data_IF_560215663653
#
_entry.id   IF_560215663653
#
_cell.length_a   1.000
_cell.length_b   1.000
_cell.length_c   1.000
_cell.angle_alpha   90.00
_cell.angle_beta   90.00
_cell.angle_gamma   90.00
#
_symmetry.space_group_name_H-M   'P 1'
#
loop_
_entity.id
_entity.type
_entity.pdbx_description
1 polymer ?
#
# COMPACT_ATOMS: atom_id res chain seq x y z
N UNK A 1 22.14 -5.60 0.91
CA UNK A 1 21.80 -3.82 0.73
C UNK A 1 23.16 -2.85 0.87
N UNK A 2 23.97 -2.30 0.51
CA UNK A 2 24.92 -1.56 0.80
C UNK A 2 24.27 -0.12 0.62
N UNK A 3 24.50 0.83 2.09
CA UNK A 3 23.49 2.14 2.27
C UNK A 3 25.20 3.23 1.15
N UNK A 4 25.00 3.60 -0.27
CA UNK A 4 25.99 3.99 -0.52
C UNK A 4 26.52 5.20 0.16
N UNK A 5 27.82 5.61 0.55
CA UNK A 5 28.77 6.76 0.62
C UNK A 5 28.38 7.44 -0.66
N UNK A 6 27.83 8.87 -0.28
CA UNK A 6 27.56 9.99 -1.36
C UNK A 6 28.47 11.38 -1.14
N UNK A 7 29.09 11.29 -0.06
CA UNK A 7 30.38 12.17 -0.06
C UNK A 7 31.43 11.63 1.22
N UNK A 8 32.47 11.86 1.28
CA UNK A 8 33.58 11.61 2.07
C UNK A 8 34.09 9.58 1.89
N UNK A 9 34.08 9.85 3.63
CA UNK A 9 34.19 7.57 3.21
C UNK A 9 33.29 7.19 4.27
N UNK A 10 33.56 5.77 3.85
CA UNK A 10 33.05 4.98 4.98
C UNK A 10 34.10 4.80 6.27
N UNK A 11 33.29 3.86 7.29
CA UNK A 11 34.28 3.20 7.98
C UNK A 11 35.16 2.43 7.68
N UNK A 12 36.37 2.36 7.96
CA UNK A 12 37.72 1.75 7.82
C UNK A 12 38.60 0.59 9.10
N UNK A 13 39.07 0.02 8.77
CA UNK A 13 39.59 -0.84 10.19
C UNK A 13 40.68 -0.23 11.22
N UNK A 14 41.08 0.81 10.34
CA UNK A 14 41.42 2.02 10.85
C UNK A 14 40.98 2.64 11.79
N UNK A 15 39.77 3.08 12.05
CA UNK A 15 38.81 4.01 12.60
C UNK A 15 38.21 2.70 14.17
N UNK A 16 39.40 2.56 14.70
CA UNK A 16 39.08 1.88 16.13
C UNK A 16 39.28 2.69 17.51
N UNK A 17 39.76 2.03 18.44
CA UNK A 17 39.02 2.92 19.86
C UNK A 17 40.67 3.53 19.84
N UNK A 18 41.59 3.95 19.35
CA UNK A 18 42.93 4.45 19.68
C UNK A 18 42.88 5.67 18.56
N UNK A 19 42.10 5.34 17.71
CA UNK A 19 41.90 6.53 16.60
C UNK A 19 40.78 7.59 17.25
N UNK A 20 40.99 8.98 16.37
CA UNK A 20 39.81 9.83 16.55
C UNK A 20 38.53 9.27 16.27
N UNK A 21 37.58 10.00 17.52
CA UNK A 21 36.30 9.57 17.17
C UNK A 21 35.72 10.03 16.07
N UNK A 22 35.07 8.85 15.46
CA UNK A 22 34.56 9.46 13.79
C UNK A 22 32.75 9.21 13.47
N UNK A 23 32.15 9.57 13.00
CA UNK A 23 30.65 9.30 12.89
C UNK A 23 30.75 9.30 10.98
N UNK A 24 29.37 8.98 10.81
CA UNK A 24 28.84 8.90 9.13
C UNK A 24 27.36 9.46 9.44
N UNK A 25 27.12 10.85 8.87
CA UNK A 25 25.81 10.86 8.74
C UNK A 25 24.96 10.54 8.01
N UNK A 26 23.52 10.50 7.27
CA UNK A 26 22.93 10.43 6.48
C UNK A 26 22.61 12.15 6.21
N UNK A 27 22.04 11.97 4.52
CA UNK A 27 21.76 13.26 4.06
C UNK A 27 20.95 13.97 4.65
N UNK A 28 20.13 13.47 5.33
CA UNK A 28 18.64 14.10 6.25
C UNK A 28 19.20 15.34 6.63
N UNK A 29 20.18 14.60 8.22
CA UNK A 29 20.91 15.00 9.43
C UNK A 29 21.64 16.36 9.01
N UNK A 30 22.30 15.91 7.73
CA UNK A 30 23.35 17.10 7.08
C UNK A 30 23.01 17.99 6.18
N UNK A 31 21.88 18.29 5.89
CA UNK A 31 20.85 19.31 5.15
C UNK A 31 19.99 19.67 6.71
N UNK A 32 20.10 19.51 7.44
CA UNK A 32 19.90 20.28 8.39
C UNK A 32 20.42 20.98 9.48
N UNK A 33 21.62 20.48 9.27
CA UNK A 33 22.92 20.68 10.52
C UNK A 33 23.68 21.88 10.23
N UNK A 34 24.07 21.43 8.27
CA UNK A 34 24.57 22.48 7.56
C UNK A 34 23.85 22.29 6.07
N UNK A 35 23.07 23.01 5.87
CA UNK A 35 22.12 23.62 4.76
C UNK A 35 23.71 24.24 3.97
N UNK A 36 23.52 23.97 2.79
CA UNK A 36 24.54 24.18 1.56
C UNK A 36 25.94 24.34 2.00
N UNK A 37 26.51 23.80 3.52
CA UNK A 37 28.10 23.41 3.56
C UNK A 37 28.18 21.85 3.45
N UNK A 38 29.46 21.65 2.83
CA UNK A 38 29.88 20.12 3.32
C UNK A 38 29.62 19.87 5.12
N UNK A 39 29.57 18.65 5.37
CA UNK A 39 29.47 18.66 7.08
C UNK A 39 31.00 17.36 6.76
N UNK A 40 31.74 17.37 6.48
CA UNK A 40 33.04 16.73 6.10
C UNK A 40 34.06 17.49 6.99
N UNK A 41 34.80 16.97 8.46
CA UNK A 41 35.62 17.53 8.91
C UNK A 41 34.64 18.24 9.92
N UNK A 42 33.60 18.67 10.17
CA UNK A 42 32.75 19.06 11.24
C UNK A 42 32.73 18.27 12.64
N UNK A 43 32.21 18.79 13.52
CA UNK A 43 32.30 17.73 14.30
C UNK A 43 30.32 17.83 15.42
N UNK A 44 30.11 16.79 15.95
CA UNK A 44 28.90 16.49 16.72
C UNK A 44 29.37 15.75 17.95
N UNK A 45 28.53 15.93 18.70
CA UNK A 45 28.43 15.15 20.05
C UNK A 45 27.28 14.78 20.02
N UNK A 46 27.09 13.32 20.81
CA UNK A 46 26.23 12.33 21.20
C UNK A 46 25.73 12.37 22.43
N UNK A 47 24.19 13.17 22.54
CA UNK A 47 23.77 12.75 24.42
C UNK A 47 24.45 13.62 25.09
N UNK A 48 25.32 12.90 26.21
CA UNK A 48 25.50 14.44 26.94
C UNK A 48 26.35 15.46 26.59
N UNK A 49 26.71 16.65 27.32
CA UNK A 49 27.73 17.41 27.00
C UNK A 49 29.25 16.83 27.69
N UNK A 50 29.21 15.75 28.14
CA UNK A 50 30.58 15.42 28.60
C UNK A 50 31.13 14.02 27.60
N UNK A 51 29.83 13.66 26.49
CA UNK A 51 30.57 12.36 25.61
C UNK A 51 31.72 12.99 24.52
N UNK A 52 32.54 12.55 24.01
CA UNK A 52 33.86 12.74 23.18
C UNK A 52 32.84 13.48 21.58
N UNK A 53 33.52 14.80 21.36
CA UNK A 53 33.08 15.02 20.08
C UNK A 53 33.72 14.24 19.23
N UNK A 54 32.70 13.84 17.87
CA UNK A 54 32.90 12.95 16.60
C UNK A 54 33.12 13.52 15.62
N UNK A 55 34.32 13.33 14.72
CA UNK A 55 34.14 14.08 13.30
C UNK A 55 33.07 13.49 12.24
N UNK A 56 32.60 14.28 11.56
CA UNK A 56 32.07 13.76 10.49
C UNK A 56 33.29 13.56 9.30
N UNK A 57 32.86 11.54 8.96
CA UNK A 57 33.54 11.74 7.91
C UNK A 57 33.10 11.16 6.53
N UNK A 58 31.81 11.02 6.97
CA UNK A 58 31.19 10.93 5.49
C UNK A 58 29.44 10.88 5.67
N UNK A 59 28.77 11.59 4.43
CA UNK A 59 27.59 11.25 4.12
C UNK A 59 27.03 9.60 3.60
N UNK A 60 25.72 9.32 4.23
CA UNK A 60 25.63 8.36 3.39
C UNK A 60 24.19 8.74 3.04
N UNK A 61 23.72 8.03 2.08
CA UNK A 61 22.07 7.95 1.41
C UNK A 61 21.41 8.18 2.41
N UNK A 62 20.22 8.44 2.31
CA UNK A 62 18.80 8.45 3.42
C UNK A 62 18.18 6.85 2.89
N UNK A 63 18.09 6.54 4.39
CA UNK A 63 17.88 5.14 4.17
C UNK A 63 16.22 4.88 4.87
N UNK A 64 15.59 3.91 5.39
CA UNK A 64 14.95 3.08 6.09
C UNK A 64 15.38 2.49 7.56
N UNK A 65 14.94 3.15 8.68
CA UNK A 65 15.89 2.71 9.70
C UNK A 65 14.25 2.13 10.99
N UNK A 66 13.41 2.81 10.88
CA UNK A 66 12.73 2.39 11.87
C UNK A 66 11.54 1.63 11.40
N UNK A 67 11.04 2.33 10.05
CA UNK A 67 9.72 2.00 9.80
C UNK A 67 10.02 1.78 8.19
N UNK A 68 8.90 1.07 7.57
CA UNK A 68 9.31 1.11 5.95
C UNK A 68 8.99 2.32 5.24
N UNK A 69 7.23 3.25 6.35
CA UNK A 69 6.72 4.35 5.75
C UNK A 69 7.49 5.29 6.23
N UNK A 70 8.84 5.55 7.23
CA UNK A 70 8.76 6.57 7.38
C UNK A 70 9.48 7.90 6.63
N UNK A 71 8.97 8.91 7.12
CA UNK A 71 9.82 10.40 6.18
C UNK A 71 11.25 10.05 6.32
N UNK A 72 12.11 10.37 5.37
CA UNK A 72 13.35 11.19 5.69
C UNK A 72 13.64 11.67 7.06
N UNK A 73 14.56 10.76 8.17
CA UNK A 73 14.82 11.01 9.43
C UNK A 73 16.16 11.37 9.31
N UNK A 74 16.58 11.92 10.03
CA UNK A 74 18.03 12.12 10.44
C UNK A 74 18.50 11.16 11.59
N UNK A 75 19.79 10.32 10.89
CA UNK A 75 20.21 9.10 11.21
C UNK A 75 22.10 9.18 10.99
N UNK A 76 22.62 8.72 11.92
CA UNK A 76 23.99 8.49 12.20
C UNK A 76 24.70 7.08 12.37
N UNK A 77 25.92 6.86 12.08
CA UNK A 77 26.28 5.65 11.78
C UNK A 77 27.62 5.78 12.92
N UNK A 78 28.31 5.05 13.51
CA UNK A 78 28.99 5.22 14.12
C UNK A 78 29.96 3.62 14.38
N UNK A 79 31.27 3.59 14.02
CA UNK A 79 32.05 2.62 13.92
C UNK A 79 31.36 1.61 15.40
N UNK A 80 31.62 0.13 15.16
CA UNK A 80 31.68 -0.78 16.47
C UNK A 80 32.49 -1.00 17.36
N UNK A 81 33.67 -1.12 17.20
CA UNK A 81 34.78 -0.96 17.03
C UNK A 81 35.01 0.05 18.33
N UNK A 82 34.53 1.70 17.86
CA UNK A 82 34.53 2.59 19.02
C UNK A 82 33.19 3.08 20.02
N UNK A 83 32.25 2.01 19.55
CA UNK A 83 30.86 2.49 20.24
C UNK A 83 30.51 0.84 20.81
N UNK A 84 31.21 0.29 21.26
CA UNK A 84 30.95 -1.17 21.04
C UNK A 84 29.42 -1.66 22.29
N UNK A 85 28.54 -2.46 21.57
CA UNK A 85 27.37 -2.72 21.84
C UNK A 85 27.22 -4.49 22.23
N UNK A 86 27.45 -4.93 23.45
CA UNK A 86 26.98 -6.77 23.37
C UNK A 86 25.70 -7.17 23.11
N UNK A 87 24.95 -5.99 22.50
CA UNK A 87 23.54 -6.52 21.80
C UNK A 87 23.71 -6.25 20.23
N UNK A 88 24.72 -6.86 19.75
CA UNK A 88 24.88 -6.59 17.94
C UNK A 88 23.84 -7.79 17.60
N UNK A 89 23.83 -6.93 15.83
CA UNK A 89 23.09 -8.45 14.90
C UNK A 89 23.64 -7.70 13.48
N UNK A 90 24.45 -9.63 13.48
CA UNK A 90 25.36 -9.09 12.01
C UNK A 90 24.24 -9.74 11.24
N UNK A 91 24.88 -8.71 9.92
CA UNK A 91 24.40 -8.80 8.53
C UNK A 91 25.35 -9.23 7.45
N UNK A 92 25.35 -10.47 7.53
CA UNK A 92 25.88 -11.57 6.23
C UNK A 92 25.21 -11.13 4.80
N UNK A 93 26.03 -11.23 3.77
CA UNK A 93 25.64 -11.84 2.38
C UNK A 93 26.29 -12.45 1.80
N UNK A 94 25.36 -13.53 1.17
CA UNK A 94 25.97 -14.25 0.41
C UNK A 94 25.62 -14.67 -1.18
N UNK A 95 25.98 -14.92 -1.95
CA UNK A 95 25.72 -15.09 -3.33
C UNK A 95 25.07 -17.56 -3.28
N UNK A 96 25.28 -17.85 -2.18
CA UNK A 96 24.62 -18.99 -2.88
C UNK A 96 23.39 -19.24 -1.53
N UNK A 97 22.48 -20.27 -1.11
CA UNK A 97 21.37 -20.36 -0.62
C UNK A 97 21.69 -19.46 1.01
N UNK A 98 20.81 -18.60 1.78
CA UNK A 98 21.18 -18.17 2.74
C UNK A 98 21.09 -18.98 3.66
N UNK A 99 19.99 -20.06 3.68
CA UNK A 99 19.82 -20.78 4.92
C UNK A 99 21.12 -21.94 5.42
N UNK A 100 21.91 -21.87 4.27
CA UNK A 100 23.24 -22.81 4.79
C UNK A 100 24.11 -22.00 5.34
N UNK A 101 24.56 -20.69 4.87
CA UNK A 101 25.37 -19.58 5.79
C UNK A 101 24.90 -19.90 7.08
N UNK A 102 23.51 -19.49 7.56
CA UNK A 102 22.47 -19.34 8.60
C UNK A 102 23.31 -20.36 9.50
N UNK A 103 23.32 -21.51 8.92
CA UNK A 103 23.35 -22.91 9.70
C UNK A 103 24.86 -22.82 9.87
N UNK A 104 25.91 -22.76 9.23
CA UNK A 104 27.22 -22.45 9.28
C UNK A 104 27.77 -21.43 10.71
N UNK A 105 27.20 -20.30 10.40
CA UNK A 105 27.82 -19.14 11.06
C UNK A 105 26.92 -19.35 12.76
N UNK A 106 25.85 -20.27 12.71
CA UNK A 106 25.87 -20.52 14.18
C UNK A 106 26.74 -21.34 14.67
N UNK A 107 26.74 -22.67 13.57
CA UNK A 107 28.22 -23.62 14.43
C UNK A 107 29.32 -22.46 14.70
N UNK A 108 29.85 -21.46 13.84
CA UNK A 108 31.02 -21.16 14.03
C UNK A 108 30.74 -20.25 15.73
N UNK A 109 29.97 -19.52 15.87
CA UNK A 109 29.85 -18.83 17.28
C UNK A 109 29.62 -19.79 18.58
N UNK A 110 28.91 -21.16 17.77
CA UNK A 110 28.51 -22.11 18.91
C UNK A 110 30.34 -22.65 19.59
N UNK A 111 30.85 -22.76 18.22
CA UNK A 111 32.25 -23.17 18.62
C UNK A 111 33.36 -22.02 18.80
N UNK A 112 33.03 -20.84 19.22
CA UNK A 112 33.50 -19.70 20.09
C UNK A 112 33.45 -19.59 21.09
N UNK A 113 32.47 -19.68 21.40
CA UNK A 113 31.56 -19.90 22.72
C UNK A 113 29.73 -20.51 22.85
N UNK A 114 30.16 -21.55 23.41
CA UNK A 114 28.70 -22.58 23.44
C UNK A 114 27.58 -21.78 24.35
N UNK A 115 28.03 -20.75 25.18
CA UNK A 115 26.99 -20.28 26.61
C UNK A 115 26.37 -19.15 25.70
N UNK A 116 26.87 -17.99 24.42
CA UNK A 116 26.23 -17.47 23.74
C UNK A 116 25.32 -17.06 22.65
N UNK A 117 24.01 -16.85 22.89
CA UNK A 117 22.97 -17.26 22.65
C UNK A 117 22.58 -16.70 20.83
N UNK A 118 22.57 -17.22 20.03
CA UNK A 118 22.38 -16.91 18.70
C UNK A 118 20.67 -17.04 18.54
N UNK A 119 20.19 -15.89 18.83
CA UNK A 119 18.96 -15.79 18.56
C UNK A 119 18.40 -15.24 17.22
N UNK A 120 17.44 -15.56 16.96
CA UNK A 120 16.65 -14.54 15.68
C UNK A 120 17.63 -14.29 13.64
N UNK A 121 18.16 -15.88 13.95
CA UNK A 121 18.63 -16.01 12.54
C UNK A 121 17.44 -16.04 11.52
N UNK A 122 17.32 -15.21 10.96
CA UNK A 122 16.49 -14.83 9.62
C UNK A 122 17.34 -14.68 8.50
N UNK A 123 16.53 -15.26 7.32
CA UNK A 123 17.22 -14.73 6.11
C UNK A 123 16.01 -13.47 5.53
N UNK A 124 17.01 -12.60 5.06
CA UNK A 124 16.37 -11.21 4.63
C UNK A 124 14.74 -11.31 4.28
N UNK A 125 14.74 -12.44 2.97
CA UNK A 125 12.93 -12.32 2.64
C UNK A 125 12.03 -12.74 4.24
N UNK A 126 12.77 -14.13 5.28
CA UNK A 126 12.11 -13.67 6.61
C UNK A 126 11.58 -12.71 7.05
N UNK A 127 12.65 -12.36 7.11
CA UNK A 127 12.76 -10.66 7.83
C UNK A 127 11.50 -9.75 8.04
N UNK A 128 11.83 -9.49 6.56
CA UNK A 128 10.49 -8.53 5.65
C UNK A 128 9.13 -9.50 5.53
N UNK A 129 9.33 -10.40 5.63
CA UNK A 129 7.70 -11.01 5.77
C UNK A 129 7.09 -11.17 7.44
N UNK A 130 7.87 -11.29 8.22
CA UNK A 130 7.41 -11.04 9.58
C UNK A 130 7.42 -9.35 9.95
N UNK A 131 7.94 -8.13 9.26
CA UNK A 131 7.57 -7.32 9.28
C UNK A 131 6.74 -6.63 8.89
N UNK A 132 6.16 -7.32 7.79
CA UNK A 132 4.98 -7.01 6.51
C UNK A 132 3.77 -7.51 7.22
N UNK A 133 3.93 -8.87 8.09
CA UNK A 133 2.34 -9.43 8.78
C UNK A 133 1.49 -9.16 8.63
N UNK A 134 1.38 -7.52 9.75
CA UNK A 134 0.58 -6.68 10.38
C UNK A 134 0.21 -6.33 9.42
N UNK A 135 0.88 -5.47 8.55
CA UNK A 135 0.06 -4.47 7.44
C UNK A 135 -0.51 -5.53 6.11
N UNK A 136 0.01 -6.41 5.96
CA UNK A 136 -0.58 -7.90 5.14
C UNK A 136 -2.07 -8.35 5.67
N UNK A 137 -2.05 -8.28 7.15
CA UNK A 137 -3.55 -8.74 7.83
C UNK A 137 -4.37 -8.13 7.38
N UNK A 138 -4.07 -6.53 7.88
CA UNK A 138 -4.99 -5.43 7.75
C UNK A 138 -5.43 -5.23 6.33
N UNK A 139 -4.33 -5.25 5.13
CA UNK A 139 -4.72 -5.56 3.86
C UNK A 139 -6.27 -6.42 3.68
N UNK A 140 -5.79 -7.69 3.98
CA UNK A 140 -6.63 -8.62 3.82
C UNK A 140 -8.24 -8.61 4.42
N UNK A 141 -7.89 -8.18 5.37
CA UNK A 141 -9.44 -7.87 5.88
C UNK A 141 -10.05 -6.57 5.41
N UNK A 142 -9.03 -5.59 5.17
CA UNK A 142 -9.63 -4.16 4.10
C UNK A 142 -10.33 -5.27 3.10
N UNK A 143 -9.50 -6.37 2.41
CA UNK A 143 -9.96 -7.39 0.70
C UNK A 143 -11.50 -7.36 1.08
N UNK A 144 -11.55 -8.05 2.23
CA UNK A 144 -12.70 -9.05 2.65
C UNK A 144 -13.91 -7.53 2.79
N UNK A 145 -13.68 -6.81 3.96
CA UNK A 145 -14.38 -6.06 3.81
C UNK A 145 -15.36 -5.07 2.13
N UNK A 146 -13.81 -4.83 1.52
CA UNK A 146 -14.11 -4.58 -0.05
C UNK A 146 -14.98 -4.92 -0.73
N UNK A 147 -14.71 -6.71 -0.98
CA UNK A 147 -15.68 -7.34 -1.27
C UNK A 147 -17.27 -7.65 -0.47
N UNK A 148 -17.37 -7.55 0.58
CA UNK A 148 -18.62 -7.47 1.23
C UNK A 148 -19.28 -6.58 0.57
N UNK A 149 -19.10 -5.45 0.74
CA UNK A 149 -19.17 -4.01 0.09
C UNK A 149 -19.60 -4.03 -1.15
N UNK A 150 -18.93 -4.28 -2.32
CA UNK A 150 -19.16 -4.84 -3.65
C UNK A 150 -20.27 -5.53 -3.42
N UNK A 151 -20.70 -6.59 -3.22
CA UNK A 151 -21.48 -7.48 -3.33
C UNK A 151 -23.09 -6.93 -3.02
N UNK A 152 -22.83 -6.07 -1.77
CA UNK A 152 -24.06 -5.37 -1.39
C UNK A 152 -24.28 -3.95 -1.94
N UNK A 153 -23.16 -3.43 -2.65
CA UNK A 153 -23.89 -2.32 -3.65
C UNK A 153 -24.23 -3.24 -4.60
N UNK A 154 -24.04 -4.16 -4.80
CA UNK A 154 -24.46 -4.91 -6.59
C UNK A 154 -26.24 -5.46 -6.36
N UNK A 155 -26.20 -5.88 -4.92
CA UNK A 155 -27.07 -6.52 -4.56
C UNK A 155 -28.55 -5.37 -4.85
N UNK A 156 -27.91 -4.48 -4.03
CA UNK A 156 -28.95 -3.18 -3.82
C UNK A 156 -29.41 -2.19 -4.96
N UNK A 157 -28.18 -2.25 -5.79
CA UNK A 157 -28.24 -1.68 -7.10
C UNK A 157 -29.45 -2.60 -8.13
N UNK A 158 -29.01 -4.41 -8.12
CA UNK A 158 -29.85 -4.88 -8.81
C UNK A 158 -31.10 -4.77 -8.41
N UNK A 159 -31.63 -5.00 -6.91
CA UNK A 159 -32.80 -4.36 -6.50
C UNK A 159 -33.88 -3.15 -7.01
N UNK A 160 -33.06 -2.25 -6.69
CA UNK A 160 -33.73 -0.52 -6.62
C UNK A 160 -33.85 -0.26 -8.68
N UNK A 161 -33.11 -0.91 -9.72
CA UNK A 161 -33.30 -0.51 -10.96
C UNK A 161 -34.13 -1.89 -11.07
N UNK A 162 -34.03 -3.42 -10.84
CA UNK A 162 -35.26 -3.98 -11.57
C UNK A 162 -36.47 -3.67 -11.02
N UNK A 163 -37.17 -2.87 -9.51
CA UNK A 163 -37.98 -2.55 -9.54
C UNK A 163 -38.18 -1.54 -9.67
N UNK A 164 -37.52 -0.03 -10.14
CA UNK A 164 -37.91 0.53 -11.12
C UNK A 164 -38.53 0.45 -12.58
N UNK A 165 -37.64 -0.76 -12.63
CA UNK A 165 -38.03 -0.93 -14.23
C UNK A 165 -39.00 -1.55 -13.98
N UNK A 166 -39.55 -2.52 -13.16
CA UNK A 166 -40.42 -3.76 -12.81
C UNK A 166 -41.93 -1.98 -12.91
N UNK A 167 -41.52 -1.22 -12.14
CA UNK A 167 -43.01 -0.29 -11.96
C UNK A 167 -43.51 0.44 -13.00
N UNK A 168 -42.72 0.71 -14.11
CA UNK A 168 -42.53 1.13 -15.86
C UNK A 168 -43.09 0.30 -16.81
N UNK A 169 -43.16 -1.28 -16.38
CA UNK A 169 -44.12 -2.07 -17.11
C UNK A 169 -45.35 -1.87 -17.94
N UNK A 170 -46.39 -0.75 -16.78
CA UNK A 170 -47.73 -0.55 -17.74
C UNK A 170 -47.47 0.69 -19.31
N UNK A 171 -46.17 1.43 -18.62
CA UNK A 171 -46.01 2.33 -19.76
C UNK A 171 -45.51 1.91 -20.87
N UNK A 172 -44.31 0.24 -20.60
CA UNK A 172 -43.93 -0.33 -21.67
C UNK A 172 -44.70 -0.93 -22.63
N UNK A 173 -46.02 -1.70 -22.17
CA UNK A 173 -47.09 -2.28 -22.49
C UNK A 173 -47.91 -1.21 -23.30
N UNK A 174 -48.11 0.26 -22.91
CA UNK A 174 -48.87 0.69 -23.73
C UNK A 174 -48.09 1.33 -24.87
N UNK A 175 -46.79 1.28 -24.88
CA UNK A 175 -45.88 1.49 -26.14
C UNK A 175 -45.70 0.58 -26.82
N UNK A 176 -45.92 -1.01 -26.58
CA UNK A 176 -46.04 -2.11 -27.18
C UNK A 176 -47.31 -1.99 -28.04
N UNK A 177 -48.31 -1.65 -27.29
CA UNK A 177 -49.85 -1.45 -28.38
C UNK A 177 -49.78 -1.02 -29.17
N UNK A 178 -48.78 0.24 -29.06
CA UNK A 178 -49.00 1.06 -30.06
C UNK A 178 -47.79 1.11 -31.09
N UNK A 179 -47.47 0.25 -31.48
CA UNK A 179 -46.16 -0.36 -32.14
C UNK A 179 -44.47 -0.41 -32.32
N UNK A 180 -44.23 0.15 -30.62
CA UNK A 180 -42.95 0.67 -31.11
C UNK A 180 -42.59 -1.20 -30.40
N UNK A 181 -40.78 -0.88 -31.37
CA UNK A 181 -40.16 -1.87 -31.33
C UNK A 181 -39.55 -2.15 -29.91
N UNK A 182 -39.84 -3.80 -29.63
CA UNK A 182 -38.74 -3.93 -28.69
C UNK A 182 -37.24 -3.84 -28.38
N UNK A 183 -36.21 -2.97 -29.34
CA UNK A 183 -35.05 -2.47 -29.02
C UNK A 183 -35.23 -1.05 -28.58
N UNK A 184 -36.50 -0.52 -29.21
CA UNK A 184 -36.56 1.12 -28.96
C UNK A 184 -36.67 1.05 -27.29
N UNK A 185 -37.69 0.22 -26.45
CA UNK A 185 -38.05 0.20 -25.21
C UNK A 185 -36.77 -0.32 -24.27
N UNK A 186 -36.25 -1.18 -24.65
CA UNK A 186 -35.10 -2.22 -23.93
C UNK A 186 -34.01 -0.82 -24.17
N UNK A 187 -33.60 0.13 -25.16
CA UNK A 187 -32.73 1.00 -25.18
C UNK A 187 -33.15 2.35 -24.41
N UNK A 188 -34.07 2.36 -24.53
CA UNK A 188 -34.13 3.29 -23.68
C UNK A 188 -34.71 3.32 -22.00
N UNK A 189 -34.47 2.08 -21.38
CA UNK A 189 -34.65 1.77 -20.21
C UNK A 189 -33.12 1.51 -19.97
N UNK A 190 -32.00 0.93 -20.43
CA UNK A 190 -30.78 0.66 -20.28
C UNK A 190 -30.14 1.98 -20.35
N UNK A 191 -30.31 3.32 -21.15
CA UNK A 191 -30.07 4.64 -20.75
C UNK A 191 -30.62 5.36 -19.82
N UNK A 192 -31.71 5.37 -19.28
CA UNK A 192 -31.90 5.68 -18.04
C UNK A 192 -31.34 5.61 -17.09
N UNK A 193 -31.08 3.99 -17.16
CA UNK A 193 -30.30 3.07 -15.95
C UNK A 193 -28.75 3.27 -16.13
N UNK A 194 -28.32 3.28 -17.10
CA UNK A 194 -26.81 4.32 -17.43
C UNK A 194 -26.38 5.37 -17.20
N UNK A 195 -27.31 5.99 -17.04
CA UNK A 195 -27.08 7.68 -16.78
C UNK A 195 -27.12 7.81 -15.38
N UNK A 196 -27.98 6.91 -14.75
CA UNK A 196 -28.12 7.42 -13.09
C UNK A 196 -26.94 6.37 -12.65
N UNK A 197 -26.59 4.90 -13.03
CA UNK A 197 -25.43 4.31 -12.72
C UNK A 197 -24.08 5.24 -13.08
N UNK A 198 -23.76 5.98 -14.04
CA UNK A 198 -22.54 6.83 -14.19
C UNK A 198 -22.63 8.11 -13.32
N UNK A 199 -23.76 8.78 -13.31
CA UNK A 199 -23.74 9.77 -12.04
C UNK A 199 -23.27 9.28 -10.65
N UNK A 200 -23.60 8.34 -10.12
CA UNK A 200 -23.33 7.32 -8.62
C UNK A 200 -21.87 6.88 -9.18
N UNK A 201 -21.15 6.76 -10.24
CA UNK A 201 -19.97 5.83 -10.26
C UNK A 201 -18.64 7.15 -10.34
N UNK A 202 -19.53 8.48 -11.03
CA UNK A 202 -18.75 9.68 -10.85
C UNK A 202 -18.58 10.29 -9.80
N UNK A 203 -19.49 10.76 -8.96
CA UNK A 203 -19.71 10.95 -7.73
C UNK A 203 -18.85 10.27 -6.63
N UNK A 204 -19.22 8.91 -6.85
CA UNK A 204 -18.49 8.04 -5.88
C UNK A 204 -17.00 7.83 -6.02
N UNK A 205 -16.27 7.82 -7.86
CA UNK A 205 -14.79 8.18 -7.85
C UNK A 205 -13.91 9.27 -7.16
N UNK A 206 -14.99 10.71 -7.56
CA UNK A 206 -14.41 11.90 -6.82
C UNK A 206 -14.10 11.91 -5.20
N UNK A 207 -15.76 11.39 -4.51
CA UNK A 207 -15.51 10.87 -2.97
C UNK A 207 -14.45 9.80 -2.64
N UNK A 208 -13.91 8.88 -3.51
CA UNK A 208 -13.23 7.99 -3.16
C UNK A 208 -11.53 8.13 -3.46
N UNK A 209 -11.28 9.39 -4.49
CA UNK A 209 -10.43 9.85 -5.05
C UNK A 209 -9.90 10.94 -3.57
N UNK A 210 -11.16 11.81 -3.59
CA UNK A 210 -10.68 12.62 -1.90
C UNK A 210 -10.78 11.90 -0.69
N UNK A 211 -11.08 10.76 -0.06
CA UNK A 211 -10.72 10.09 1.08
C UNK A 211 -9.66 9.50 0.75
N UNK A 212 -9.13 9.21 -0.12
CA UNK A 212 -7.77 8.20 -0.26
C UNK A 212 -6.61 9.42 -0.61
N UNK A 213 -7.14 10.47 -0.84
CA UNK A 213 -5.87 11.54 -0.98
C UNK A 213 -5.82 11.95 0.95
N UNK A 214 -7.00 12.20 1.78
CA UNK A 214 -7.11 12.28 3.01
C UNK A 214 -6.35 11.17 3.85
N UNK A 215 -6.68 10.33 3.63
CA UNK A 215 -5.98 8.88 4.38
C UNK A 215 -4.39 8.93 3.87
N UNK A 216 -4.19 9.14 2.95
CA UNK A 216 -2.67 8.91 2.45
C UNK A 216 -1.86 10.26 2.77
N UNK A 217 -2.61 11.49 3.20
CA UNK A 217 -1.74 12.54 4.70
C UNK A 217 -1.51 11.43 5.73
N UNK A 218 -2.39 10.63 5.89
CA UNK A 218 -2.04 10.30 7.48
C UNK A 218 -1.21 9.05 7.56
N UNK A 219 -1.47 7.97 6.32
CA UNK A 219 -0.52 6.83 6.54
C UNK A 219 0.49 6.93 4.94
N UNK A 220 1.67 7.22 5.35
CA UNK A 220 3.04 7.38 4.73
C UNK A 220 2.97 6.30 3.77
N UNK A 221 3.55 6.52 3.02
CA UNK A 221 3.74 5.05 1.94
C UNK A 221 3.12 4.07 1.16
N UNK A 222 1.49 4.75 1.34
CA UNK A 222 0.57 3.80 0.63
C UNK A 222 0.32 4.55 -0.88
N UNK A 223 0.51 4.44 -1.98
CA UNK A 223 -0.30 4.87 -3.41
C UNK A 223 -1.45 5.40 -2.50
N UNK A 224 -2.02 6.89 -2.90
CA UNK A 224 -3.44 7.03 -3.29
C UNK A 224 -4.96 6.00 -3.75
N UNK A 225 -3.83 5.62 -4.89
CA UNK A 225 -4.81 5.43 -5.78
C UNK A 225 -4.38 4.08 -6.46
N UNK A 226 -4.96 2.93 -6.11
CA UNK A 226 -4.89 1.92 -6.92
C UNK A 226 -5.53 1.99 -8.52
N UNK A 227 -4.84 2.30 -9.84
CA UNK A 227 -5.59 2.28 -10.31
C UNK A 227 -6.56 0.75 -10.95
N UNK A 228 -6.01 -0.26 -10.10
CA UNK A 228 -6.52 -1.31 -10.91
C UNK A 228 -8.04 -1.63 -10.25
N UNK A 229 -8.18 -1.12 -8.96
CA UNK A 229 -9.12 -0.92 -8.37
C UNK A 229 -10.15 -0.04 -8.59
N UNK A 230 -9.71 1.22 -8.77
CA UNK A 230 -10.47 2.27 -9.35
C UNK A 230 -10.84 2.05 -10.85
N UNK A 231 -10.37 1.06 -11.51
CA UNK A 231 -11.26 0.31 -12.41
C UNK A 231 -12.43 -0.70 -12.58
N UNK A 232 -11.63 -1.49 -11.99
CA UNK A 232 -12.69 -2.50 -11.68
C UNK A 232 -13.89 -2.96 -11.36
N UNK A 233 -13.90 -1.87 -10.03
CA UNK A 233 -15.07 -1.68 -9.81
C UNK A 233 -15.79 -0.83 -9.78
N UNK A 234 -16.12 0.00 -10.55
CA UNK A 234 -16.72 0.86 -11.45
C UNK A 234 -17.46 -0.32 -12.42
N UNK A 235 -16.37 -0.70 -13.09
CA UNK A 235 -16.54 -1.34 -14.45
C UNK A 235 -17.60 -2.74 -13.92
N UNK A 236 -17.47 -3.17 -12.73
CA UNK A 236 -18.16 -4.97 -12.42
C UNK A 236 -20.12 -4.11 -11.76
N UNK A 237 -19.70 -2.26 -11.46
CA UNK A 237 -21.19 -1.82 -10.76
C UNK A 237 -21.85 -1.43 -12.20
N UNK A 238 -21.38 -1.36 -13.15
CA UNK A 238 -21.98 -0.88 -14.85
C UNK A 238 -22.91 -2.02 -14.86
N UNK A 239 -21.61 -3.42 -14.80
CA UNK A 239 -21.67 -4.92 -15.56
C UNK A 239 -23.49 -4.98 -14.90
N UNK A 240 -23.37 -5.11 -13.41
CA UNK A 240 -25.00 -5.14 -12.83
C UNK A 240 -25.72 -4.66 -13.39
N UNK A 241 -25.50 -3.25 -13.06
CA UNK A 241 -26.30 -2.66 -13.54
C UNK A 241 -27.07 -2.61 -14.88
N UNK A 242 -26.48 -2.87 -15.85
CA UNK A 242 -26.85 -3.63 -17.23
C UNK A 242 -27.57 -4.71 -17.05
N UNK A 243 -27.14 -5.81 -16.11
CA UNK A 243 -28.19 -6.98 -15.85
C UNK A 243 -29.13 -6.50 -15.51
N UNK A 244 -29.05 -5.84 -14.47
CA UNK A 244 -30.32 -5.45 -13.32
C UNK A 244 -31.42 -4.65 -14.49
N UNK A 245 -30.89 -4.15 -15.35
CA UNK A 245 -32.24 -3.00 -16.49
C UNK A 245 -32.40 -4.50 -16.92
N UNK A 246 -31.65 -4.68 -17.70
CA UNK A 246 -31.80 -5.90 -19.12
C UNK A 246 -32.54 -6.92 -18.76
N UNK A 247 -32.58 -7.29 -18.01
CA UNK A 247 -33.65 -8.64 -17.62
C UNK A 247 -35.05 -8.47 -17.37
N UNK A 248 -35.09 -7.33 -16.74
CA UNK A 248 -36.37 -6.76 -16.56
C UNK A 248 -37.33 -6.41 -17.92
N UNK A 249 -36.43 -5.56 -18.21
CA UNK A 249 -37.17 -4.76 -19.64
C UNK A 249 -37.23 -5.86 -20.81
N UNK A 250 -36.44 -6.86 -20.83
CA UNK A 250 -36.99 -7.75 -21.46
C UNK A 250 -37.90 -8.70 -21.06
N UNK A 251 -37.94 -9.10 -19.96
CA UNK A 251 -39.43 -9.80 -19.68
C UNK A 251 -40.52 -8.54 -19.97
N UNK A 252 -40.64 -7.62 -19.74
CA UNK A 252 -41.36 -6.71 -20.20
C UNK A 252 -42.22 -6.49 -21.50
N UNK A 253 -40.99 -6.75 -22.42
CA UNK A 253 -41.50 -7.05 -23.59
C UNK A 253 -42.07 -7.85 -24.21
N UNK A 254 -42.00 -9.35 -23.46
CA UNK A 254 -42.72 -10.63 -23.44
C UNK A 254 -43.85 -10.68 -22.88
N UNK A 255 -43.91 -10.20 -22.69
CA UNK A 255 -45.45 -9.83 -21.85
C UNK A 255 -46.68 -9.54 -22.52
N UNK A 256 -47.39 -10.64 -22.73
CA UNK A 256 -48.58 -10.53 -23.95
C UNK A 256 -49.11 -8.99 -23.58
N UNK A 257 -49.52 -8.06 -24.18
CA UNK A 257 -50.06 -6.56 -23.83
C UNK A 257 -51.88 -6.86 -23.15
N UNK A 258 -52.52 -8.13 -23.83
CA UNK A 258 -53.75 -8.40 -23.61
C UNK A 258 -53.69 -9.25 -21.87
N UNK A 259 -52.82 -9.68 -21.56
CA UNK A 259 -52.55 -9.95 -19.69
C UNK A 259 -52.66 -8.37 -19.06
N UNK A 260 -51.55 -7.63 -19.48
CA UNK A 260 -51.09 -6.53 -18.58
C UNK A 260 -52.45 -5.54 -18.51
N UNK A 261 -53.55 -6.04 -19.51
CA UNK A 261 -54.88 -5.17 -19.58
C UNK A 261 -56.00 -5.71 -18.32
N UNK A 262 -55.40 -7.11 -18.46
CA UNK A 262 -56.47 -8.08 -17.28
C UNK A 262 -56.15 -8.61 -16.25
N UNK A 263 -55.17 -7.62 -15.14
CA UNK A 263 -54.95 -7.69 -13.59
C UNK A 263 -55.41 -6.61 -13.43
N UNK A 264 -56.40 -6.41 -12.60
CA UNK A 264 -56.72 -5.42 -11.55
C UNK A 264 -56.44 -6.27 -10.43
#
# INVERSE_FOLDING_TARGET
MITPIVEGRGFTEHDDQNAPSVVVINETLARRFWPNESPLGKRLQLGSAKSPYREVVGVARDGKYFLLGEPPTEYLFVPLSQNYDGKMTLIARTSGEPEKLAEVMRQEVASLDSELPVYGIKTMPQFLDRILSGPKSIAALATIFGVIALLMAAVGLYGVMSYSVAQRTREVGIRMALGARTGDVVRLVLTEGLILVGAGVGIGLVTATAVSRLLGSFLYGISPTDAVTFITIPFVLVLVALVASYVPARRATKVDPMIALRFE
#
